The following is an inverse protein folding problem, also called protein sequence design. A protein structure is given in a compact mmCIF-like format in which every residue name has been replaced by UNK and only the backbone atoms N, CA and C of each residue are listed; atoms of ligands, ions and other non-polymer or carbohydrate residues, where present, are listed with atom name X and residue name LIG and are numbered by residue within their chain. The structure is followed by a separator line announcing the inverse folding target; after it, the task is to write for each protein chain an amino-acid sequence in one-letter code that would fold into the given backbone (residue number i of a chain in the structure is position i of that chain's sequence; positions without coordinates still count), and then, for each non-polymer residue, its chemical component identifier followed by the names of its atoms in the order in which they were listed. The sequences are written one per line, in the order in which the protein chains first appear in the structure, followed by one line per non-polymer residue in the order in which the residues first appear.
data_IF_964265651613
#
_entry.id   IF_964265651613
#
_cell.length_a   1.000
_cell.length_b   1.000
_cell.length_c   1.000
_cell.angle_alpha   90.00
_cell.angle_beta   90.00
_cell.angle_gamma   90.00
#
_symmetry.space_group_name_H-M   'P 1'
#
loop_
_entity.id
_entity.type
_entity.pdbx_description
1 polymer ?
#
# COMPACT_ATOMS: atom_id res chain seq x y z
N UNK A 1 19.22 36.35 -15.52
CA UNK A 1 18.11 35.96 -14.54
C UNK A 1 18.07 34.38 -14.63
N UNK A 2 18.07 33.79 -13.55
CA UNK A 2 17.88 32.64 -13.65
C UNK A 2 16.56 32.28 -13.44
N UNK A 3 16.85 31.45 -14.08
CA UNK A 3 15.15 30.14 -14.45
C UNK A 3 14.49 30.13 -13.82
N UNK A 4 13.18 30.39 -13.53
CA UNK A 4 12.43 29.53 -12.99
C UNK A 4 12.72 27.67 -12.27
N UNK A 5 12.58 27.61 -11.23
CA UNK A 5 12.13 25.97 -11.39
C UNK A 5 11.74 25.42 -12.15
N UNK A 6 11.72 24.06 -12.84
CA UNK A 6 10.66 23.29 -13.37
C UNK A 6 9.87 22.86 -12.77
N UNK A 7 8.20 22.44 -13.10
CA UNK A 7 6.92 22.63 -12.48
C UNK A 7 6.95 21.10 -11.89
N UNK A 8 6.55 20.97 -10.99
CA UNK A 8 6.44 19.87 -9.97
C UNK A 8 5.46 18.63 -10.95
N UNK A 9 6.26 17.39 -10.75
CA UNK A 9 5.74 16.25 -12.12
C UNK A 9 3.98 15.69 -11.56
N UNK A 10 3.68 16.22 -10.02
CA UNK A 10 2.19 15.82 -9.60
C UNK A 10 1.83 17.10 -9.26
N UNK A 11 0.31 17.25 -9.91
CA UNK A 11 -0.36 18.27 -9.49
C UNK A 11 -1.36 17.89 -8.33
N UNK A 12 -1.82 18.32 -7.59
CA UNK A 12 -2.75 18.52 -5.85
C UNK A 12 -3.95 18.34 -7.04
N UNK A 13 -5.35 17.57 -6.83
CA UNK A 13 -6.45 18.11 -7.25
C UNK A 13 -7.66 17.62 -6.42
N UNK A 14 -8.28 18.33 -6.22
CA UNK A 14 -9.52 18.70 -5.04
C UNK A 14 -10.57 17.65 -6.51
N UNK A 15 -11.19 16.21 -5.57
CA UNK A 15 -11.98 15.76 -6.20
C UNK A 15 -13.26 16.33 -5.70
N UNK A 16 -14.40 16.41 -6.92
CA UNK A 16 -15.91 16.51 -6.33
C UNK A 16 -16.01 14.80 -5.73
N UNK A 17 -16.70 15.76 -4.17
CA UNK A 17 -17.08 13.72 -3.93
C UNK A 17 -17.96 13.34 -4.87
N UNK A 18 -18.06 12.10 -4.29
CA UNK A 18 -18.90 11.05 -5.23
C UNK A 18 -19.65 10.58 -3.68
N UNK A 19 -20.43 11.50 -3.35
CA UNK A 19 -21.87 10.81 -2.05
C UNK A 19 -22.40 10.72 -2.65
N UNK A 20 -23.31 10.32 -3.71
CA UNK A 20 -24.34 9.95 -3.90
C UNK A 20 -25.30 8.67 -2.84
N UNK A 21 -24.55 8.77 -2.50
CA UNK A 21 -25.09 7.51 -0.87
C UNK A 21 -25.09 8.41 0.09
N UNK A 22 -26.08 8.27 1.29
CA UNK A 22 -25.95 8.90 2.31
C UNK A 22 -25.02 8.05 3.03
N UNK A 23 -23.52 8.71 3.30
CA UNK A 23 -23.01 8.02 4.12
C UNK A 23 -22.74 8.55 5.67
N UNK A 24 -23.80 8.37 6.19
CA UNK A 24 -23.80 9.63 8.07
C UNK A 24 -22.42 9.02 8.55
N UNK A 25 -20.93 8.14 8.54
CA UNK A 25 -20.16 7.42 9.38
C UNK A 25 -18.83 7.72 8.71
N UNK A 26 -18.86 7.91 6.93
CA UNK A 26 -17.65 7.84 6.59
C UNK A 26 -17.14 9.32 6.54
N UNK A 27 -17.53 10.35 6.05
CA UNK A 27 -17.53 11.53 6.44
C UNK A 27 -16.40 12.52 7.72
N UNK A 28 -16.60 12.21 8.78
CA UNK A 28 -15.99 12.14 9.79
C UNK A 28 -14.84 11.54 10.13
N UNK A 29 -14.54 10.71 9.75
CA UNK A 29 -13.14 9.70 10.01
C UNK A 29 -12.49 9.52 8.38
N UNK A 30 -12.56 9.96 7.13
CA UNK A 30 -11.99 9.56 6.37
C UNK A 30 -11.31 10.78 5.82
N UNK A 31 -9.63 10.67 5.01
CA UNK A 31 -9.00 11.95 4.46
C UNK A 31 -8.60 11.20 3.00
N UNK A 32 -9.12 12.15 1.82
CA UNK A 32 -8.81 11.52 0.63
C UNK A 32 -7.81 12.80 0.66
N UNK A 33 -6.42 12.25 -0.50
CA UNK A 33 -5.36 13.09 -0.93
C UNK A 33 -5.24 12.69 -2.07
N UNK A 34 -5.37 13.78 -3.37
CA UNK A 34 -5.21 13.30 -4.71
C UNK A 34 -3.60 13.89 -5.30
N UNK A 35 -2.66 12.61 -5.70
CA UNK A 35 -2.12 13.72 -6.79
C UNK A 35 -1.72 13.07 -8.26
N UNK A 36 -1.90 13.64 -8.99
CA UNK A 36 -2.29 13.18 -10.51
C UNK A 36 -0.73 13.37 -10.95
N UNK A 37 -0.02 12.78 -12.21
CA UNK A 37 1.12 12.93 -12.48
C UNK A 37 0.75 13.79 -13.46
N UNK A 38 1.27 14.87 -14.20
CA UNK A 38 0.62 15.95 -15.22
C UNK A 38 0.64 15.44 -16.55
N UNK A 39 1.26 14.63 -16.63
CA UNK A 39 0.80 13.60 -18.19
C UNK A 39 0.11 12.28 -17.82
N UNK A 40 -0.66 11.84 -16.93
CA UNK A 40 -1.51 11.04 -16.01
C UNK A 40 -3.03 11.06 -17.28
N UNK A 41 -3.31 10.04 -18.07
CA UNK A 41 -4.21 10.24 -19.27
C UNK A 41 -4.96 8.70 -18.19
N UNK A 42 -6.41 8.90 -18.22
CA UNK A 42 -7.17 7.49 -18.16
C UNK A 42 -7.76 6.76 -19.39
N UNK A 43 -7.59 5.66 -19.37
CA UNK A 43 -7.64 4.87 -20.79
C UNK A 43 -8.75 3.77 -20.06
N UNK A 44 -9.31 3.31 -21.16
CA UNK A 44 -9.86 1.75 -21.36
C UNK A 44 -9.46 0.54 -20.34
N UNK A 45 -7.87 0.75 -20.59
CA UNK A 45 -7.12 -0.20 -20.07
C UNK A 45 -6.27 0.03 -18.59
N UNK A 46 -6.41 1.28 -18.12
CA UNK A 46 -6.20 1.81 -17.02
C UNK A 46 -6.66 0.86 -15.74
N UNK A 47 -6.01 0.69 -14.99
CA UNK A 47 -5.92 -0.44 -13.86
C UNK A 47 -6.01 0.49 -12.69
N UNK A 48 -6.87 -0.21 -11.74
CA UNK A 48 -6.84 0.46 -10.33
C UNK A 48 -6.37 -0.51 -9.42
N UNK A 49 -5.03 -0.54 -8.67
CA UNK A 49 -4.51 -0.81 -7.35
C UNK A 49 -5.20 -0.87 -5.97
N UNK A 50 -5.33 -1.43 -5.02
CA UNK A 50 -5.76 -1.09 -3.86
C UNK A 50 -4.29 -1.80 -3.15
N UNK A 51 -3.38 -1.24 -2.10
CA UNK A 51 -2.37 -0.96 -1.54
C UNK A 51 -2.33 -0.31 -0.38
N UNK A 52 -2.16 -1.70 0.75
CA UNK A 52 -2.99 -1.25 2.19
C UNK A 52 -0.77 -0.70 3.21
N UNK A 53 -1.14 0.09 3.49
CA UNK A 53 -0.49 0.47 3.91
C UNK A 53 0.02 0.70 5.57
N UNK A 54 0.75 0.94 6.34
CA UNK A 54 1.22 0.83 7.36
C UNK A 54 2.22 1.70 7.84
N UNK A 55 2.74 1.79 9.21
CA UNK A 55 3.97 2.57 9.39
C UNK A 55 5.31 1.73 9.37
N UNK A 56 5.17 0.49 9.01
CA UNK A 56 6.64 -0.41 8.87
C UNK A 56 7.08 -0.68 7.74
N UNK A 57 8.22 -0.71 7.32
CA UNK A 57 8.97 -1.14 6.11
C UNK A 57 8.54 -1.42 4.78
N UNK A 58 7.48 -2.89 5.75
CA UNK A 58 7.71 -4.05 4.89
C UNK A 58 5.86 -3.60 3.98
N UNK A 59 5.11 -2.76 4.18
CA UNK A 59 4.35 -2.21 3.40
C UNK A 59 4.78 -0.92 2.53
N UNK A 60 5.75 -0.06 2.73
CA UNK A 60 6.12 0.54 2.21
C UNK A 60 7.20 -0.25 1.12
N UNK A 61 7.53 -1.24 1.38
CA UNK A 61 8.26 -2.02 0.00
C UNK A 61 7.25 -2.72 -0.80
N UNK A 62 6.20 -2.93 -0.34
CA UNK A 62 5.04 -3.26 -0.87
C UNK A 62 4.70 -2.84 -2.20
N UNK A 63 4.45 -0.92 -2.05
CA UNK A 63 3.88 -0.36 -3.00
C UNK A 63 5.62 -0.04 -3.41
N UNK A 64 6.36 0.36 -2.99
CA UNK A 64 7.56 0.60 -4.02
C UNK A 64 7.40 -0.55 -4.84
N UNK A 65 7.51 -1.82 -4.60
CA UNK A 65 7.70 -3.27 -5.62
C UNK A 65 5.91 -3.35 -6.54
N UNK A 66 5.07 -2.44 -6.06
CA UNK A 66 4.15 -2.65 -6.64
C UNK A 66 3.86 -1.38 -7.77
N UNK A 67 4.47 0.03 -7.83
CA UNK A 67 4.97 0.86 -8.30
C UNK A 67 6.03 0.52 -10.13
N UNK A 68 6.79 -0.38 -9.34
CA UNK A 68 8.18 -1.27 -10.01
C UNK A 68 7.48 -1.86 -11.13
N UNK A 69 6.97 -2.64 -10.62
CA UNK A 69 6.32 -4.60 -10.89
C UNK A 69 5.73 -4.52 -11.80
N UNK A 70 4.53 -3.82 -11.09
CA UNK A 70 2.94 -3.93 -11.80
C UNK A 70 2.16 -2.79 -12.37
N UNK A 71 2.96 -1.27 -11.95
CA UNK A 71 2.13 -0.24 -12.42
C UNK A 71 2.74 0.25 -13.52
N UNK A 72 1.78 0.78 -14.69
CA UNK A 72 2.37 1.26 -15.90
C UNK A 72 1.48 2.51 -15.81
N UNK A 73 1.73 3.51 -16.77
CA UNK A 73 1.15 4.50 -17.28
C UNK A 73 -0.36 4.38 -17.38
N UNK A 74 -0.76 5.63 -16.80
CA UNK A 74 -2.48 5.77 -16.94
C UNK A 74 -3.29 4.99 -15.77
N UNK A 75 -2.09 4.38 -15.11
CA UNK A 75 -3.05 3.69 -13.75
C UNK A 75 -3.15 3.96 -12.71
N UNK A 76 -4.19 3.57 -11.99
CA UNK A 76 -4.18 4.15 -10.68
C UNK A 76 -4.17 3.17 -9.22
N UNK A 77 -3.23 3.81 -8.52
CA UNK A 77 -3.07 3.21 -6.81
C UNK A 77 -3.45 4.03 -5.60
N UNK A 78 -4.42 3.29 -5.09
CA UNK A 78 -5.14 3.70 -4.17
C UNK A 78 -4.25 3.14 -2.64
N UNK A 79 -3.35 4.18 -2.17
CA UNK A 79 -2.85 3.97 -1.12
C UNK A 79 -3.69 4.26 0.08
N UNK A 80 -3.85 2.96 1.01
CA UNK A 80 -4.98 3.02 2.05
C UNK A 80 -4.03 2.63 3.36
N UNK A 81 -4.11 3.73 4.39
CA UNK A 81 -3.85 4.07 5.36
C UNK A 81 -5.25 4.21 6.49
N UNK A 82 -4.88 3.11 7.63
CA UNK A 82 -5.86 2.56 8.16
C UNK A 82 -5.41 2.77 10.00
N UNK A 83 -5.51 3.59 10.77
CA UNK A 83 -5.46 3.85 11.79
C UNK A 83 -6.80 3.49 13.07
N UNK A 84 -6.47 2.22 13.78
CA UNK A 84 -7.78 2.12 14.42
C UNK A 84 -7.40 3.29 15.99
N UNK A 85 -8.77 3.87 16.12
CA UNK A 85 -8.85 4.47 17.71
C UNK A 85 -9.18 3.24 18.74
N UNK A 86 -7.73 4.20 19.43
CA UNK A 86 -7.36 3.95 20.84
C UNK A 86 -8.74 3.97 22.04
N UNK A 87 -9.32 3.38 22.17
CA UNK A 87 -10.94 3.93 23.40
C UNK A 87 -10.44 4.27 24.78
N UNK A 88 -8.92 4.50 24.36
CA UNK A 88 -8.37 5.03 26.03
C UNK A 88 -7.67 6.43 25.98
N UNK A 89 -7.70 6.86 24.41
CA UNK A 89 -7.40 8.42 24.39
C UNK A 89 -8.76 9.38 23.63
N UNK A 90 -9.80 9.41 24.40
CA UNK A 90 -10.56 10.75 24.83
C UNK A 90 -10.01 11.93 24.48
N UNK A 91 -9.12 11.87 23.45
CA UNK A 91 -8.49 13.36 22.99
C UNK A 91 -9.91 14.50 22.50
N UNK A 92 -9.48 15.33 22.47
CA UNK A 92 -10.20 16.85 21.73
C UNK A 92 -10.34 16.39 19.78
N UNK A 93 -11.19 15.85 19.86
CA UNK A 93 -11.25 15.12 18.23
C UNK A 93 -11.14 16.13 17.48
N UNK A 94 -10.86 17.74 17.92
CA UNK A 94 -10.04 18.55 16.72
C UNK A 94 -8.80 19.03 16.43
N UNK A 95 -7.89 18.28 17.64
CA UNK A 95 -6.62 18.06 18.06
C UNK A 95 -6.13 16.85 17.12
N UNK A 96 -6.84 15.94 17.35
CA UNK A 96 -6.37 14.73 16.23
C UNK A 96 -7.03 14.62 15.01
N UNK A 97 -7.81 15.42 14.32
CA UNK A 97 -8.46 15.63 12.89
C UNK A 97 -6.60 16.23 12.33
N UNK A 98 -6.49 17.67 13.18
CA UNK A 98 -4.79 18.12 12.53
C UNK A 98 -4.04 17.28 12.53
N UNK A 99 -3.75 16.19 13.53
CA UNK A 99 -2.34 15.70 13.31
C UNK A 99 -2.56 14.70 12.37
N UNK A 100 -4.24 14.06 12.48
CA UNK A 100 -4.46 12.56 11.18
C UNK A 100 -3.75 13.94 9.74
N UNK A 101 -4.01 15.20 9.49
CA UNK A 101 -4.22 15.42 8.15
C UNK A 101 -2.86 15.54 7.64
N UNK A 102 -1.83 16.32 9.13
CA UNK A 102 -0.60 16.26 8.58
C UNK A 102 0.17 15.37 8.69
N UNK A 103 0.31 14.34 8.75
CA UNK A 103 0.36 12.77 9.17
C UNK A 103 -0.07 11.87 7.45
N UNK A 104 -1.31 12.54 7.14
CA UNK A 104 -1.86 11.85 5.62
C UNK A 104 -0.35 12.88 4.64
N UNK A 105 -0.61 13.98 4.82
CA UNK A 105 0.14 14.88 3.90
C UNK A 105 1.86 14.80 4.08
N UNK A 106 2.66 13.94 4.54
CA UNK A 106 3.86 13.46 4.92
C UNK A 106 3.98 12.54 4.43
N UNK A 107 3.11 11.59 4.36
CA UNK A 107 2.73 10.17 3.76
C UNK A 107 2.47 10.24 2.29
N UNK A 108 1.22 11.24 1.99
CA UNK A 108 1.25 11.42 0.34
C UNK A 108 2.77 11.62 -0.14
N UNK A 109 3.62 13.32 0.28
CA UNK A 109 4.97 12.93 -0.12
C UNK A 109 5.78 11.91 -0.30
N UNK A 110 5.48 11.03 1.02
CA UNK A 110 6.71 9.70 1.05
C UNK A 110 6.01 9.20 -0.47
N UNK A 111 4.80 8.69 -0.21
CA UNK A 111 3.86 7.92 -1.56
C UNK A 111 5.19 8.50 -2.77
N UNK A 112 4.30 10.09 -3.24
CA UNK A 112 4.94 10.55 -4.25
C UNK A 112 6.60 10.12 -4.88
N UNK A 113 7.58 10.21 -3.55
CA UNK A 113 8.84 9.77 -3.82
C UNK A 113 9.40 8.53 -4.19
N UNK A 114 8.48 7.56 -4.36
CA UNK A 114 8.10 6.35 -4.55
C UNK A 114 8.51 6.15 -6.08
N UNK A 115 7.71 7.18 -7.10
CA UNK A 115 7.97 6.87 -8.25
C UNK A 115 8.86 7.38 -9.20
N UNK A 116 10.12 7.08 -8.96
CA UNK A 116 11.48 7.00 -8.89
C UNK A 116 11.79 6.95 -10.93
N UNK A 117 10.79 6.13 -11.41
CA UNK A 117 10.93 6.06 -12.80
C UNK A 117 9.58 7.36 -13.60
N UNK A 118 9.19 7.78 -13.04
CA UNK A 118 8.35 9.70 -13.05
C UNK A 118 6.96 8.65 -14.61
N UNK A 119 6.45 7.87 -13.95
CA UNK A 119 4.99 6.97 -14.18
C UNK A 119 3.94 8.02 -14.21
N UNK A 120 3.35 7.99 -15.59
CA UNK A 120 2.03 8.62 -15.32
C UNK A 120 0.67 8.56 -14.80
N UNK A 121 1.06 8.21 -13.59
CA UNK A 121 0.04 7.80 -12.96
C UNK A 121 -0.35 8.57 -11.75
N UNK A 122 -1.84 7.97 -11.63
CA UNK A 122 -2.91 8.37 -10.86
C UNK A 122 -2.62 7.89 -9.19
N UNK A 123 -2.09 9.11 -8.08
CA UNK A 123 -1.60 8.40 -6.76
C UNK A 123 -3.27 8.95 -5.75
N UNK A 124 -4.07 7.86 -5.40
CA UNK A 124 -4.94 8.33 -4.31
C UNK A 124 -4.48 7.56 -2.72
N UNK A 125 -4.66 8.23 -1.76
CA UNK A 125 -4.16 7.83 -0.38
C UNK A 125 -5.20 8.14 0.42
N UNK A 126 -6.03 7.13 0.57
CA UNK A 126 -7.28 7.40 1.75
C UNK A 126 -6.92 6.45 3.06
N UNK A 127 -6.94 7.90 3.70
CA UNK A 127 -6.09 7.63 5.15
C UNK A 127 -7.76 7.69 6.10
N UNK A 128 -8.15 6.46 6.55
CA UNK A 128 -9.56 6.06 7.62
C UNK A 128 -9.25 5.69 8.84
N UNK A 129 -9.81 6.22 9.87
CA UNK A 129 -10.09 5.81 11.06
C UNK A 129 -10.91 5.12 11.11
N UNK A 130 -10.75 3.94 11.79
CA UNK A 130 -11.44 2.39 11.68
C UNK A 130 -11.24 1.14 11.71
N UNK A 131 -11.67 0.31 12.24
CA UNK A 131 -11.11 -1.56 12.23
C UNK A 131 -10.87 -1.73 10.86
N UNK A 132 -8.86 -2.05 10.58
CA UNK A 132 -9.17 -2.49 9.53
C UNK A 132 -9.64 -3.05 8.43
N UNK A 133 -10.23 -4.21 8.71
CA UNK A 133 -11.19 -5.33 8.31
C UNK A 133 -12.27 -5.26 7.52
N UNK A 134 -12.81 -3.99 8.12
CA UNK A 134 -13.80 -3.45 7.98
C UNK A 134 -13.50 -2.43 6.55
N UNK A 135 -12.69 -1.37 7.23
CA UNK A 135 -12.57 0.00 6.23
C UNK A 135 -11.80 -1.17 4.41
N UNK A 136 -11.14 -1.91 4.88
CA UNK A 136 -10.62 -2.75 3.30
C UNK A 136 -11.11 -3.15 2.72
N UNK A 137 -12.88 -4.03 3.10
CA UNK A 137 -13.77 -3.87 2.55
C UNK A 137 -14.56 -3.11 1.68
N UNK A 138 -14.93 -1.86 2.48
CA UNK A 138 -15.27 -0.73 1.66
C UNK A 138 -14.30 -0.10 0.56
N UNK A 139 -13.32 0.18 0.83
CA UNK A 139 -12.62 0.39 -0.39
C UNK A 139 -12.37 -0.36 -1.08
N UNK A 140 -12.55 -1.54 -1.27
CA UNK A 140 -12.83 -2.58 -1.93
C UNK A 140 -14.06 -2.00 -3.15
N UNK A 141 -15.12 -1.87 -2.01
CA UNK A 141 -16.49 -2.09 -2.90
C UNK A 141 -16.65 -0.70 -3.55
N UNK A 142 -15.74 0.49 -3.42
CA UNK A 142 -15.58 1.53 -3.53
C UNK A 142 -14.74 1.59 -4.61
N UNK A 143 -14.19 1.33 -4.90
CA UNK A 143 -12.85 1.73 -5.71
C UNK A 143 -12.47 0.26 -6.63
N UNK A 144 -13.43 -0.67 -6.62
CA UNK A 144 -13.54 -1.87 -7.24
C UNK A 144 -11.84 -2.14 -7.93
N UNK A 145 -11.23 -2.48 -6.88
CA UNK A 145 -8.99 -2.83 -7.67
C UNK A 145 -9.31 -3.67 -8.02
N UNK A 146 -8.31 -3.86 -9.44
CA UNK A 146 -7.98 -5.22 -10.19
C UNK A 146 -7.55 -6.31 -9.23
N UNK A 147 -6.47 -5.58 -8.61
CA UNK A 147 -5.79 -6.50 -7.67
C UNK A 147 -5.40 -5.33 -6.15
N UNK A 148 -5.85 -6.17 -4.98
CA UNK A 148 -5.13 -5.75 -3.54
C UNK A 148 -3.88 -6.40 -2.93
N UNK A 149 -3.30 -5.49 -2.94
CA UNK A 149 -1.33 -5.19 -2.35
C UNK A 149 -1.32 -5.09 -0.84
N UNK A 150 -0.76 -6.05 -0.24
CA UNK A 150 -0.36 -5.99 1.27
C UNK A 150 1.33 -6.55 1.32
N UNK A 151 1.59 -6.01 2.19
CA UNK A 151 2.90 -6.10 2.39
C UNK A 151 2.71 -7.68 3.84
N UNK A 152 4.15 -8.25 3.60
CA UNK A 152 4.54 -8.53 5.07
C UNK A 152 5.53 -8.59 5.72
N UNK A 153 5.83 -8.99 7.37
CA UNK A 153 7.24 -9.04 7.53
C UNK A 153 7.43 -10.54 7.52
N UNK A 154 6.73 -11.43 7.02
CA UNK A 154 6.82 -13.39 6.89
C UNK A 154 7.37 -13.56 8.19
N UNK A 155 7.28 -15.40 8.03
CA UNK A 155 7.41 -15.86 9.04
C UNK A 155 9.09 -15.68 10.24
N UNK A 156 9.03 -15.43 11.49
CA UNK A 156 10.42 -15.31 12.16
C UNK A 156 10.65 -16.63 12.10
N UNK A 157 12.37 -16.81 12.48
CA UNK A 157 12.81 -18.33 12.44
C UNK A 157 12.28 -19.14 13.71
N UNK A 158 11.33 -18.44 14.50
CA UNK A 158 11.20 -19.57 15.88
C UNK A 158 10.08 -19.62 15.75
N UNK A 159 9.72 -21.46 15.69
CA UNK A 159 7.97 -22.01 14.99
C UNK A 159 7.14 -21.24 16.29
N UNK A 160 6.74 -20.19 16.94
CA UNK A 160 5.81 -19.93 17.84
C UNK A 160 5.30 -18.46 17.83
N UNK A 161 4.74 -18.15 16.20
CA UNK A 161 3.83 -17.04 15.86
C UNK A 161 2.89 -17.71 15.79
N UNK A 162 2.13 -18.56 16.00
CA UNK A 162 1.00 -19.42 15.71
C UNK A 162 -0.34 -18.98 16.50
N UNK A 163 -0.06 -17.60 17.67
CA UNK A 163 -0.83 -17.27 18.34
C UNK A 163 -1.17 -15.77 18.58
N UNK A 164 -0.87 -14.89 17.55
CA UNK A 164 -0.98 -13.80 17.57
C UNK A 164 -2.16 -13.39 16.71
N UNK A 165 -3.36 -12.61 17.43
CA UNK A 165 -4.70 -12.83 16.75
C UNK A 165 -4.37 -11.81 15.60
N UNK A 166 -4.79 -12.38 14.32
CA UNK A 166 -4.80 -11.66 12.70
C UNK A 166 -4.15 -10.65 12.33
N UNK A 167 -3.26 -11.75 11.33
CA UNK A 167 -2.82 -11.01 10.36
C UNK A 167 -3.34 -10.49 9.19
N UNK A 168 -3.05 -9.09 8.98
CA UNK A 168 -4.15 -8.68 7.99
C UNK A 168 -3.85 -8.87 6.17
N UNK A 169 -2.66 -9.09 6.21
CA UNK A 169 -2.07 -10.04 4.88
C UNK A 169 -3.03 -11.50 4.94
N UNK A 170 -3.10 -12.28 5.93
CA UNK A 170 -3.82 -13.54 5.85
C UNK A 170 -5.12 -13.52 6.07
N UNK A 171 -5.67 -12.43 7.23
CA UNK A 171 -7.14 -11.83 6.35
C UNK A 171 -8.31 -11.23 5.36
N UNK A 172 -6.94 -11.05 4.25
CA UNK A 172 -7.12 -10.14 3.42
C UNK A 172 -7.02 -11.70 2.13
N UNK A 173 -6.35 -12.52 2.11
CA UNK A 173 -6.25 -13.32 1.69
C UNK A 173 -7.10 -14.30 2.00
N UNK A 174 -7.89 -14.41 2.95
CA UNK A 174 -8.77 -15.81 3.24
C UNK A 174 -10.04 -14.71 3.04
N UNK A 175 -10.30 -13.45 3.01
CA UNK A 175 -11.78 -13.10 2.92
C UNK A 175 -12.17 -11.81 1.55
N UNK A 176 -10.86 -11.44 1.29
CA UNK A 176 -10.66 -10.84 -0.29
C UNK A 176 -11.53 -11.19 -1.18
N UNK A 177 -12.80 -10.42 -2.02
CA UNK A 177 -13.61 -10.60 -3.33
C UNK A 177 -12.25 -10.67 -4.32
N UNK A 178 -11.33 -9.59 -4.24
CA UNK A 178 -10.66 -9.39 -5.92
C UNK A 178 -8.92 -10.14 -5.50
N UNK A 179 -8.80 -10.38 -6.60
CA UNK A 179 -7.22 -10.91 -6.07
C UNK A 179 -6.12 -10.14 -5.23
N UNK A 180 -5.63 -10.73 -4.42
CA UNK A 180 -4.20 -10.33 -3.24
C UNK A 180 -3.23 -10.72 -3.64
N UNK A 181 -1.96 -10.16 -3.95
CA UNK A 181 -0.66 -9.95 -3.68
C UNK A 181 0.16 -9.84 -2.53
N UNK A 182 0.58 -10.46 -2.19
CA UNK A 182 1.40 -10.15 -0.64
C UNK A 182 2.60 -9.98 -1.23
N UNK A 183 3.19 -8.65 -1.11
CA UNK A 183 4.99 -8.66 -0.78
C UNK A 183 5.66 -8.84 0.17
N UNK A 184 6.79 -9.50 -0.11
CA UNK A 184 7.85 -9.96 0.96
C UNK A 184 9.11 -9.02 0.73
N UNK A 185 9.98 -8.05 1.78
CA UNK A 185 10.94 -7.54 0.97
C UNK A 185 12.30 -8.35 1.05
N UNK A 186 12.82 -8.16 -0.02
CA UNK A 186 13.66 -9.09 -0.48
C UNK A 186 14.83 -9.49 0.38
N UNK A 187 15.43 -8.59 1.01
CA UNK A 187 16.50 -8.32 2.07
C UNK A 187 16.61 -9.70 3.06
N UNK A 188 15.20 -10.46 3.32
CA UNK A 188 15.10 -11.45 3.87
C UNK A 188 15.22 -12.70 2.85
N UNK A 189 14.71 -12.61 1.70
CA UNK A 189 14.98 -13.65 0.62
C UNK A 189 16.21 -13.88 0.66
N UNK A 190 16.98 -12.48 0.37
CA UNK A 190 18.38 -12.74 -0.02
C UNK A 190 19.10 -13.52 0.78
N UNK A 191 18.81 -13.23 2.25
CA UNK A 191 19.79 -13.71 3.40
C UNK A 191 19.71 -15.25 3.42
N UNK A 192 18.26 -15.13 3.21
CA UNK A 192 17.46 -16.94 3.09
C UNK A 192 18.40 -17.61 1.82
N UNK A 193 18.34 -17.14 0.83
CA UNK A 193 19.28 -17.57 -0.30
C UNK A 193 20.93 -17.70 0.04
N UNK A 194 21.47 -16.83 0.86
CA UNK A 194 22.55 -16.72 0.91
C UNK A 194 22.92 -18.16 2.30
N UNK A 195 22.06 -18.20 2.95
CA UNK A 195 22.12 -19.41 4.26
C UNK A 195 21.93 -20.41 3.64
N UNK A 196 20.82 -20.61 2.27
CA UNK A 196 20.37 -21.95 1.37
C UNK A 196 22.06 -22.11 0.75
N UNK A 197 22.51 -21.00 0.03
CA UNK A 197 24.21 -21.67 -0.93
C UNK A 197 25.22 -21.73 -0.24
N UNK A 198 25.36 -21.26 1.19
CA UNK A 198 25.89 -21.52 2.04
C UNK A 198 26.37 -22.85 3.00
N UNK A 199 24.51 -23.81 2.69
CA UNK A 199 24.78 -25.15 3.55
C UNK A 199 25.35 -26.28 2.36
N UNK A 200 26.07 -26.61 3.33
CA UNK A 200 27.37 -27.77 2.39
C UNK A 200 26.42 -28.81 2.11
N UNK A 201 25.47 -29.24 2.86
CA UNK A 201 24.44 -30.08 3.02
C UNK A 201 23.64 -30.62 1.66
N UNK A 202 23.67 -29.17 1.17
CA UNK A 202 22.57 -28.88 0.38
C UNK A 202 23.00 -28.87 -0.94
N UNK A 203 22.49 -30.34 -1.90
CA UNK A 203 23.11 -30.84 -2.99
C UNK A 203 21.50 -30.00 -3.60
N UNK A 204 21.99 -29.32 -5.35
CA UNK A 204 21.04 -28.92 -6.08
C UNK A 204 20.55 -30.05 -6.85
N UNK A 205 19.21 -29.83 -7.26
CA UNK A 205 18.70 -30.77 -8.32
C UNK A 205 19.81 -31.01 -9.50
N UNK A 206 20.35 -29.80 -10.30
CA UNK A 206 21.30 -29.92 -11.26
C UNK A 206 22.38 -30.54 -10.74
N UNK A 207 23.00 -30.57 -9.38
CA UNK A 207 24.08 -31.12 -8.99
C UNK A 207 23.60 -32.86 -8.96
N UNK A 208 22.56 -33.05 -8.49
CA UNK A 208 21.99 -34.63 -8.69
C UNK A 208 22.57 -35.37 -9.80
N UNK A 209 21.58 -34.42 -11.32
CA UNK A 209 21.77 -34.29 -12.22
C UNK A 209 22.67 -35.04 -12.98
N UNK A 210 23.87 -33.81 -12.65
CA UNK A 210 25.22 -34.14 -13.49
C UNK A 210 26.00 -35.42 -12.97
N UNK A 211 25.95 -36.33 -11.51
CA UNK A 211 25.71 -37.14 -11.43
C UNK A 211 25.44 -38.56 -11.71
N UNK A 212 24.76 -38.68 -12.42
CA UNK A 212 23.71 -39.76 -13.09
C UNK A 212 24.51 -40.30 -14.14
#
# INVERSE_FOLDING_TARGET
MSSPPPPPNFQPRVSFDTFDKPADFIEENSFTLIKKHKDYEYTKRSRTFLCGLDSNEYSEYALEWLIDELVDDGDEIVCLRVVERDASIAGDSSVDRGRYREEARQLMEQIESKNQENKAINLVLEFSVGKVNKVIGEMINLYEPAILIVGTKGRSLGGFQGLLPGSVSKYCLQHSPVPVIVVRPNSKRTKNKKKRMNDPSRQGYRDILDRA
#
